data_IF_121594799051
#
_entry.id   IF_121594799051
#
_cell.length_a   1.000
_cell.length_b   1.000
_cell.length_c   1.000
_cell.angle_alpha   90.00
_cell.angle_beta   90.00
_cell.angle_gamma   90.00
#
_symmetry.space_group_name_H-M   'P 1'
#
loop_
_entity.id
_entity.type
_entity.pdbx_description
1 polymer ?
#
# COMPACT_ATOMS: atom_id res chain seq x y z
N UNK A 1 39.25 9.65 14.15
CA UNK A 1 37.98 8.33 13.48
C UNK A 1 37.10 8.77 13.47
N UNK A 2 36.29 8.34 12.32
CA UNK A 2 35.12 8.46 11.98
C UNK A 2 34.17 7.69 12.16
N UNK A 3 33.24 8.05 12.35
CA UNK A 3 32.07 6.98 12.40
C UNK A 3 31.07 7.28 11.54
N UNK A 4 30.73 5.91 10.92
CA UNK A 4 29.90 5.78 10.54
C UNK A 4 28.38 6.31 10.48
N UNK A 5 27.98 7.26 10.47
CA UNK A 5 26.65 7.50 10.67
C UNK A 5 25.30 7.32 9.46
N UNK A 6 25.49 5.81 8.61
CA UNK A 6 25.02 5.70 7.71
C UNK A 6 23.12 5.68 7.72
N UNK A 7 22.70 6.23 6.78
CA UNK A 7 21.50 6.63 7.07
C UNK A 7 21.11 5.21 5.78
N UNK A 8 20.07 4.68 6.45
CA UNK A 8 19.48 3.54 5.47
C UNK A 8 18.09 3.42 5.11
N UNK A 9 17.95 3.92 3.81
CA UNK A 9 16.70 4.19 3.35
C UNK A 9 15.73 2.79 2.58
N UNK A 10 15.25 2.67 3.15
CA UNK A 10 14.35 1.02 2.63
C UNK A 10 12.86 1.93 2.42
N UNK A 11 12.40 1.19 0.67
CA UNK A 11 11.46 1.64 0.04
C UNK A 11 10.92 0.38 0.04
N UNK A 12 9.29 0.54 0.65
CA UNK A 12 8.53 -0.49 0.34
C UNK A 12 7.09 -0.76 -0.43
N UNK A 13 6.97 -1.30 -1.36
CA UNK A 13 5.81 -1.09 -2.16
C UNK A 13 4.72 -2.39 -1.90
N UNK A 14 3.85 -1.92 -1.35
CA UNK A 14 3.01 -2.51 -1.50
C UNK A 14 1.69 -2.36 -2.53
N UNK A 15 0.55 -2.95 -2.47
CA UNK A 15 -0.80 -2.71 -3.23
C UNK A 15 -1.87 -2.88 -2.75
N UNK A 16 -2.91 -2.58 -2.84
CA UNK A 16 -4.19 -2.44 -2.31
C UNK A 16 -5.74 -2.10 -3.15
N UNK A 17 -6.72 -2.62 -2.95
CA UNK A 17 -7.58 -2.57 -3.53
C UNK A 17 -8.25 -1.70 -2.69
N UNK A 18 -8.76 -0.12 -3.48
CA UNK A 18 -9.94 0.76 -2.90
C UNK A 18 -11.34 0.63 -3.33
N UNK A 19 -12.47 0.48 -2.23
CA UNK A 19 -13.70 1.09 -3.02
C UNK A 19 -14.44 1.99 -2.55
N UNK A 20 -15.29 2.38 -3.64
CA UNK A 20 -16.34 3.76 -3.46
C UNK A 20 -17.34 2.87 -4.04
N UNK A 21 -17.68 3.59 -1.93
CA UNK A 21 -19.29 2.71 -1.92
C UNK A 21 -20.29 4.00 -2.54
N UNK A 22 -20.27 4.98 -2.87
CA UNK A 22 -20.80 6.01 -3.65
C UNK A 22 -20.40 7.04 -4.68
N UNK A 23 -21.31 7.35 -5.75
CA UNK A 23 -20.61 7.88 -7.26
C UNK A 23 -19.95 8.72 -6.40
N UNK A 24 -19.70 9.65 -4.98
CA UNK A 24 -18.63 10.66 -5.44
C UNK A 24 -17.88 10.61 -4.03
N UNK A 25 -18.42 9.36 -3.18
CA UNK A 25 -17.67 9.20 -1.98
C UNK A 25 -16.17 8.91 -1.95
N UNK A 26 -15.47 9.05 -0.95
CA UNK A 26 -13.92 8.75 -0.87
C UNK A 26 -14.18 6.83 -1.35
N UNK A 27 -12.41 7.01 -1.57
CA UNK A 27 -12.18 5.83 -1.66
C UNK A 27 -11.50 4.79 -0.50
N UNK A 28 -11.85 3.94 0.18
CA UNK A 28 -11.53 3.41 1.38
C UNK A 28 -10.73 2.27 0.97
N UNK A 29 -9.74 2.00 1.65
CA UNK A 29 -8.75 0.54 1.43
C UNK A 29 -9.31 -0.45 1.89
N UNK A 30 -9.60 -1.62 1.37
CA UNK A 30 -10.27 -2.72 2.08
C UNK A 30 -8.95 -3.62 2.61
N UNK A 31 -9.03 -3.44 3.75
CA UNK A 31 -7.62 -3.61 4.87
C UNK A 31 -7.09 -4.85 4.16
N UNK A 32 -8.25 -5.85 4.11
CA UNK A 32 -7.17 -7.13 3.63
C UNK A 32 -7.02 -7.68 2.27
N UNK A 33 -6.51 -6.38 1.02
CA UNK A 33 -6.52 -6.17 0.07
C UNK A 33 -5.33 -6.12 0.01
N UNK A 34 -4.45 -5.75 1.07
CA UNK A 34 -2.96 -5.38 0.90
C UNK A 34 -2.65 -6.33 0.86
N UNK A 35 -0.79 -6.28 -0.47
CA UNK A 35 -0.29 -7.69 -0.23
C UNK A 35 1.11 -6.57 -1.63
N UNK A 36 2.10 -7.44 -1.49
CA UNK A 36 3.05 -6.86 -1.94
C UNK A 36 3.32 -7.07 -3.27
N UNK A 37 2.36 -8.15 -4.08
CA UNK A 37 2.02 -8.30 -5.30
C UNK A 37 1.05 -8.28 -6.34
N UNK A 38 1.36 -7.14 -7.31
CA UNK A 38 0.06 -6.26 -7.87
C UNK A 38 -0.74 -7.11 -8.53
N UNK A 39 -0.34 -8.37 -8.74
CA UNK A 39 -1.45 -9.55 -9.62
C UNK A 39 -2.45 -10.16 -8.72
N UNK A 40 -1.66 -10.01 -7.45
CA UNK A 40 -2.83 -10.29 -6.60
C UNK A 40 -3.60 -9.60 -6.32
N UNK A 41 -3.58 -8.38 -6.09
CA UNK A 41 -4.24 -7.30 -5.88
C UNK A 41 -5.36 -6.94 -6.69
N UNK A 42 -4.81 -7.34 -8.16
CA UNK A 42 -5.85 -7.02 -9.46
C UNK A 42 -6.94 -8.28 -9.47
N UNK A 43 -6.31 -9.49 -8.94
CA UNK A 43 -6.85 -10.65 -8.84
C UNK A 43 -8.45 -10.32 -7.60
N UNK A 44 -7.96 -9.79 -6.61
CA UNK A 44 -9.03 -9.43 -5.56
C UNK A 44 -10.36 -8.72 -6.18
N UNK A 45 -9.38 -7.56 -7.06
CA UNK A 45 -9.95 -6.49 -7.45
C UNK A 45 -11.31 -6.95 -8.00
N UNK A 46 -10.57 -8.30 -9.18
CA UNK A 46 -11.77 -8.64 -10.25
C UNK A 46 -12.47 -8.80 -9.47
N UNK A 47 -12.06 -10.16 -8.23
CA UNK A 47 -12.96 -10.98 -7.66
C UNK A 47 -13.79 -9.86 -6.94
N UNK A 48 -13.50 -8.81 -6.36
CA UNK A 48 -15.19 -8.22 -5.52
C UNK A 48 -15.44 -7.37 -6.58
N UNK A 49 -15.05 -7.28 -7.66
CA UNK A 49 -16.25 -6.58 -8.66
C UNK A 49 -17.33 -7.59 -9.12
N UNK A 50 -17.11 -8.52 -9.41
CA UNK A 50 -17.93 -9.51 -9.68
C UNK A 50 -18.86 -10.17 -8.50
N UNK A 51 -18.43 -9.87 -7.38
CA UNK A 51 -19.44 -10.37 -6.21
C UNK A 51 -20.36 -8.53 -5.60
N UNK A 52 -19.67 -7.69 -6.03
CA UNK A 52 -20.43 -5.79 -5.81
C UNK A 52 -20.26 -5.10 -6.85
N UNK A 53 -21.44 -5.74 -8.08
CA UNK A 53 -21.36 -4.54 -9.27
C UNK A 53 -21.61 -3.15 -8.80
N UNK A 54 -22.38 -2.42 -7.86
CA UNK A 54 -23.12 -1.71 -7.45
C UNK A 54 -21.54 -1.02 -6.87
N UNK A 55 -20.66 -1.04 -6.78
CA UNK A 55 -19.23 -0.55 -5.89
C UNK A 55 -18.65 -0.44 -7.45
N UNK A 56 -17.90 0.79 -6.75
CA UNK A 56 -16.47 1.01 -7.46
C UNK A 56 -14.90 0.45 -7.18
N UNK A 57 -14.36 -0.43 -7.93
CA UNK A 57 -13.15 -0.89 -7.21
C UNK A 57 -11.63 -0.23 -8.15
N UNK A 58 -10.66 -0.05 -7.60
CA UNK A 58 -9.81 0.45 -8.20
C UNK A 58 -7.76 -0.36 -7.43
N UNK A 59 -7.14 -0.79 -7.80
CA UNK A 59 -6.26 -1.25 -7.34
C UNK A 59 -5.48 0.15 -7.39
N UNK A 60 -4.38 0.11 -5.80
CA UNK A 60 -3.54 1.72 -6.12
C UNK A 60 -2.35 0.95 -5.57
N UNK A 61 -1.01 1.76 -5.58
CA UNK A 61 0.42 1.64 -5.30
C UNK A 61 0.39 2.06 -4.21
N UNK A 62 0.99 1.70 -2.49
CA UNK A 62 1.17 2.04 -1.77
C UNK A 62 2.68 2.15 -1.70
N UNK A 63 3.40 3.61 -1.26
CA UNK A 63 4.48 3.56 -1.20
C UNK A 63 4.97 3.75 0.24
N UNK A 64 6.06 3.53 1.14
CA UNK A 64 6.10 3.48 2.21
C UNK A 64 7.61 3.50 2.00
N UNK A 65 8.36 4.87 2.62
CA UNK A 65 9.81 5.34 2.56
C UNK A 65 10.08 5.31 4.62
N UNK A 66 10.73 4.14 4.63
CA UNK A 66 11.50 4.36 5.97
C UNK A 66 12.77 4.93 5.97
N UNK A 67 13.39 5.56 6.67
CA UNK A 67 14.91 5.97 6.90
C UNK A 67 14.87 5.88 8.06
N UNK A 68 16.33 4.85 8.04
CA UNK A 68 16.83 4.55 9.88
C UNK A 68 18.14 5.53 10.00
N UNK A 69 17.96 6.28 10.92
CA UNK A 69 19.14 7.22 11.39
C UNK A 69 19.73 6.52 12.56
N UNK A 70 20.80 5.70 12.44
CA UNK A 70 21.52 5.54 13.88
C UNK A 70 21.88 6.67 14.94
N UNK A 71 20.95 6.55 16.42
CA UNK A 71 21.28 7.61 17.41
C UNK A 71 22.59 6.85 18.11
N UNK A 72 23.61 8.13 17.63
CA UNK A 72 25.18 7.71 18.46
C UNK A 72 25.13 8.20 19.65
N UNK A 73 25.03 7.65 20.62
CA UNK A 73 24.94 7.37 22.22
C UNK A 73 26.20 7.67 22.63
N UNK A 74 26.06 7.41 23.93
CA UNK A 74 27.15 7.30 24.17
C UNK A 74 26.80 5.76 24.73
#
# INVERSE_FOLDING_TARGET
MHRSTMRTTTKKIDYAVQRQTANFGDWDTIRNSITPHEARARRLMRWQQDLRTRFHFRVVKLETETTITPIEGE
#
